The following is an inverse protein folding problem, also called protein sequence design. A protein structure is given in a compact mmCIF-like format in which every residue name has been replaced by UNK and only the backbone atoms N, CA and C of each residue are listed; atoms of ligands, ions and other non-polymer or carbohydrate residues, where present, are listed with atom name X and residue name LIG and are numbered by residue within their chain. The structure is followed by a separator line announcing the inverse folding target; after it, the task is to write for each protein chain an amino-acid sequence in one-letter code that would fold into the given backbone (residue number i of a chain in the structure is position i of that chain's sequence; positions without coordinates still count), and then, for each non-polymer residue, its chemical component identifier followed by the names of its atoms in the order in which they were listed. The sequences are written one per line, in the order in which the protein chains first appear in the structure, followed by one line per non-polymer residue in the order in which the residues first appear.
data_IF_761041485799
#
_entry.id   IF_761041485799
#
_cell.length_a   1.000
_cell.length_b   1.000
_cell.length_c   1.000
_cell.angle_alpha   90.00
_cell.angle_beta   90.00
_cell.angle_gamma   90.00
#
_symmetry.space_group_name_H-M   'P 1'
#
loop_
_entity.id
_entity.type
_entity.pdbx_description
1 polymer ?
#
# COMPACT_ATOMS: atom_id res chain seq x y z
N UNK A 1 24.29 22.85 -7.89
CA UNK A 1 23.22 22.85 -8.85
C UNK A 1 22.19 21.54 -8.62
N UNK A 2 22.29 20.47 -8.04
CA UNK A 2 22.23 19.50 -8.02
C UNK A 2 20.60 19.47 -6.63
N UNK A 3 20.40 20.23 -6.07
CA UNK A 3 19.17 20.22 -5.70
C UNK A 3 17.92 20.61 -6.44
N UNK A 4 17.89 20.42 -7.23
CA UNK A 4 16.63 21.11 -8.16
C UNK A 4 15.77 19.93 -9.00
N UNK A 5 16.99 18.83 -8.95
CA UNK A 5 16.20 17.48 -10.08
C UNK A 5 15.17 16.55 -9.22
N UNK A 6 15.67 16.41 -7.77
CA UNK A 6 14.70 15.24 -7.10
C UNK A 6 13.09 16.39 -6.78
N UNK A 7 13.15 17.27 -6.18
CA UNK A 7 12.00 18.04 -5.10
C UNK A 7 11.13 18.41 -6.87
N UNK A 8 10.77 18.34 -7.94
CA UNK A 8 10.04 18.78 -9.37
C UNK A 8 9.31 17.29 -9.30
N UNK A 9 10.24 15.91 -9.41
CA UNK A 9 10.14 14.84 -9.65
C UNK A 9 9.27 14.05 -8.63
N UNK A 10 9.66 13.99 -7.50
CA UNK A 10 8.39 13.71 -6.61
C UNK A 10 7.67 14.23 -6.21
N UNK A 11 7.28 15.84 -6.25
CA UNK A 11 6.23 16.77 -6.48
C UNK A 11 5.11 16.14 -7.28
N UNK A 12 5.66 16.07 -8.80
CA UNK A 12 4.81 15.65 -9.58
C UNK A 12 4.46 14.46 -9.86
N UNK A 13 5.12 13.28 -9.46
CA UNK A 13 4.79 12.02 -9.07
C UNK A 13 3.44 12.01 -8.15
N UNK A 14 3.84 12.83 -6.84
CA UNK A 14 2.77 12.82 -5.93
C UNK A 14 1.40 13.28 -6.35
N UNK A 15 1.50 14.42 -7.21
CA UNK A 15 0.22 15.13 -7.70
C UNK A 15 -0.47 14.26 -8.76
N UNK A 16 0.45 13.85 -9.58
CA UNK A 16 0.01 12.44 -10.87
C UNK A 16 -0.89 11.54 -10.02
N UNK A 17 -0.68 10.48 -9.22
CA UNK A 17 -0.61 9.85 -7.82
C UNK A 17 -2.01 10.59 -7.22
N UNK A 18 -2.05 11.32 -6.67
CA UNK A 18 -3.35 11.88 -5.91
C UNK A 18 -4.27 11.91 -6.82
N UNK A 19 -4.15 12.51 -8.34
CA UNK A 19 -5.05 12.79 -9.48
C UNK A 19 -5.70 11.27 -9.89
N UNK A 20 -4.57 10.35 -9.59
CA UNK A 20 -4.91 9.05 -10.17
C UNK A 20 -6.00 8.55 -8.75
N UNK A 21 -5.65 8.68 -7.55
CA UNK A 21 -6.43 8.13 -6.60
C UNK A 21 -8.34 8.76 -6.91
N UNK A 22 -8.06 9.74 -6.71
CA UNK A 22 -9.66 10.42 -6.97
C UNK A 22 -10.15 10.01 -8.40
N UNK A 23 -9.74 9.61 -9.37
CA UNK A 23 -9.97 9.07 -10.66
C UNK A 23 -10.48 7.63 -10.51
N UNK A 24 -9.81 6.76 -10.02
CA UNK A 24 -9.87 5.25 -9.64
C UNK A 24 -10.84 5.09 -8.13
N UNK A 25 -10.93 5.86 -6.89
CA UNK A 25 -11.66 5.11 -5.61
C UNK A 25 -13.07 5.77 -5.70
N UNK A 26 -13.45 6.66 -6.36
CA UNK A 26 -15.23 6.51 -6.42
C UNK A 26 -15.49 5.38 -7.27
N UNK A 27 -14.24 4.93 -8.55
CA UNK A 27 -14.81 3.81 -9.13
C UNK A 27 -15.03 2.65 -8.16
N UNK A 28 -13.93 2.19 -7.63
CA UNK A 28 -13.65 1.35 -6.45
C UNK A 28 -14.81 1.30 -5.39
N UNK A 29 -15.00 2.33 -4.98
CA UNK A 29 -16.62 2.37 -4.31
C UNK A 29 -17.74 2.46 -4.80
N UNK A 30 -18.22 2.36 -5.99
CA UNK A 30 -18.99 2.08 -6.83
C UNK A 30 -19.69 0.78 -6.68
N UNK A 31 -17.89 0.18 -7.10
CA UNK A 31 -17.85 -1.37 -7.47
C UNK A 31 -18.22 -2.04 -6.50
N UNK A 32 -17.96 -1.67 -5.06
CA UNK A 32 -18.12 -2.43 -3.60
C UNK A 32 -19.41 -2.05 -3.57
N UNK A 33 -20.05 -1.23 -3.72
CA UNK A 33 -21.73 -1.05 -3.38
C UNK A 33 -21.79 -1.26 -4.41
N UNK A 34 -22.29 -1.21 -5.60
CA UNK A 34 -22.81 -2.71 -6.36
C UNK A 34 -22.65 -3.76 -6.11
N UNK A 35 -21.51 -4.32 -5.86
CA UNK A 35 -21.18 -5.77 -5.27
C UNK A 35 -22.17 -5.91 -4.35
N UNK A 36 -22.52 -5.23 -3.04
CA UNK A 36 -23.03 -5.60 -1.75
C UNK A 36 -24.54 -5.60 -2.14
N UNK A 37 -24.98 -4.48 -2.92
CA UNK A 37 -26.16 -4.43 -3.64
C UNK A 37 -26.65 -5.98 -4.00
N UNK A 38 -25.91 -6.05 -4.72
CA UNK A 38 -26.30 -7.31 -5.63
C UNK A 38 -26.60 -8.59 -5.02
N UNK A 39 -25.56 -8.88 -4.14
CA UNK A 39 -25.32 -10.38 -3.16
C UNK A 39 -26.79 -9.88 -2.23
N UNK A 40 -27.18 -8.63 -1.86
CA UNK A 40 -27.82 -8.82 -1.00
C UNK A 40 -29.57 -8.46 -1.09
N UNK A 41 -29.37 -8.00 -2.44
CA UNK A 41 -30.85 -7.68 -3.02
C UNK A 41 -31.64 -9.08 -3.60
N UNK A 42 -31.32 -10.13 -2.91
CA UNK A 42 -31.44 -11.33 -2.81
C UNK A 42 -32.10 -12.30 -4.54
N UNK A 43 -31.81 -11.11 -5.42
CA UNK A 43 -31.47 -11.80 -6.47
C UNK A 43 -30.83 -13.06 -7.43
N UNK A 44 -29.76 -13.04 -7.05
CA UNK A 44 -28.72 -14.00 -6.72
C UNK A 44 -29.32 -15.52 -6.22
N UNK A 45 -30.04 -15.26 -4.98
CA UNK A 45 -30.86 -16.26 -4.17
C UNK A 45 -32.28 -16.82 -4.70
N UNK A 46 -33.12 -16.01 -4.99
CA UNK A 46 -34.35 -15.96 -5.15
C UNK A 46 -35.08 -15.77 -6.03
N UNK A 47 -33.67 -14.91 -7.23
CA UNK A 47 -34.73 -14.51 -8.48
C UNK A 47 -35.70 -12.97 -8.02
N UNK A 48 -36.12 -13.14 -6.93
CA UNK A 48 -36.72 -11.50 -6.63
C UNK A 48 -35.78 -10.53 -6.08
N UNK A 49 -36.07 -9.02 -6.42
CA UNK A 49 -35.21 -8.28 -6.08
C UNK A 49 -36.10 -7.87 -5.32
N UNK A 50 -35.25 -7.45 -4.40
CA UNK A 50 -35.67 -6.19 -2.94
C UNK A 50 -34.84 -5.33 -2.79
N UNK A 51 -35.14 -4.39 -3.63
CA UNK A 51 -34.06 -3.23 -3.95
C UNK A 51 -33.65 -2.44 -2.48
N UNK A 52 -35.17 -2.38 -2.23
CA UNK A 52 -34.79 -1.53 -0.67
C UNK A 52 -34.13 -2.18 0.38
N UNK A 53 -33.59 -3.43 0.58
CA UNK A 53 -32.92 -4.10 1.33
C UNK A 53 -31.95 -4.10 1.08
N UNK A 54 -31.40 -4.77 -0.20
CA UNK A 54 -29.70 -4.04 -1.02
C UNK A 54 -29.56 -2.94 -1.03
N UNK A 55 -29.83 -2.02 -1.00
CA UNK A 55 -30.14 -0.07 -0.69
C UNK A 55 -29.31 -0.38 0.95
N UNK A 56 -30.47 -0.94 1.97
CA UNK A 56 -29.98 -0.69 3.29
C UNK A 56 -28.60 -1.45 3.91
N UNK A 57 -28.81 -2.53 3.02
CA UNK A 57 -27.05 -3.20 3.58
C UNK A 57 -26.19 -2.12 2.95
N UNK A 58 -26.12 -1.64 1.23
CA UNK A 58 -24.73 -0.73 1.43
C UNK A 58 -24.63 0.36 1.87
N UNK A 59 -26.62 1.00 2.20
CA UNK A 59 -25.68 2.44 3.81
C UNK A 59 -25.44 1.87 4.84
N UNK A 60 -25.42 0.84 5.40
CA UNK A 60 -25.26 0.33 6.90
C UNK A 60 -23.84 -0.08 7.01
N UNK A 61 -23.49 -0.62 5.51
CA UNK A 61 -22.13 -1.26 5.75
C UNK A 61 -20.94 -0.51 5.11
N UNK A 62 -21.52 0.57 4.30
CA UNK A 62 -20.50 1.10 3.41
C UNK A 62 -20.54 2.79 3.95
N UNK A 63 -21.40 3.28 4.66
CA UNK A 63 -21.56 4.65 4.97
C UNK A 63 -20.47 4.42 6.18
N UNK A 64 -20.27 4.12 7.25
CA UNK A 64 -19.43 3.83 8.61
C UNK A 64 -18.16 3.84 7.71
N UNK A 65 -18.04 3.23 7.07
CA UNK A 65 -17.01 2.56 6.33
C UNK A 65 -15.87 4.25 5.78
N UNK A 66 -17.27 4.68 4.52
CA UNK A 66 -16.83 5.93 3.84
C UNK A 66 -16.36 7.34 4.93
N UNK A 67 -17.04 6.84 5.92
CA UNK A 67 -16.68 7.59 7.38
C UNK A 67 -15.71 8.03 7.82
N UNK A 68 -15.10 6.31 7.87
CA UNK A 68 -14.08 5.83 8.25
C UNK A 68 -12.82 6.30 7.50
N UNK A 69 -12.86 5.99 6.31
CA UNK A 69 -11.68 6.93 4.76
C UNK A 69 -11.33 8.30 4.66
N UNK A 70 -12.60 8.85 5.06
CA UNK A 70 -12.41 10.52 5.45
C UNK A 70 -11.77 11.17 6.51
N UNK A 71 -12.22 10.58 7.38
CA UNK A 71 -11.70 10.56 9.05
C UNK A 71 -9.67 10.23 9.03
N UNK A 72 -9.85 9.06 8.36
CA UNK A 72 -8.38 8.39 8.28
C UNK A 72 -7.30 9.46 7.68
N UNK A 73 -7.80 9.91 6.39
CA UNK A 73 -7.44 10.71 5.20
C UNK A 73 -7.48 12.60 5.82
N UNK A 74 -8.17 12.57 6.84
CA UNK A 74 -8.35 14.08 7.67
C UNK A 74 -7.37 13.68 8.95
N UNK A 75 -6.87 12.40 9.28
CA UNK A 75 -5.55 12.56 10.75
C UNK A 75 -4.50 12.61 10.15
N UNK A 76 -3.79 11.92 8.67
CA UNK A 76 -3.28 11.61 8.60
C UNK A 76 -2.82 13.97 7.31
N UNK A 77 -3.42 14.48 6.92
CA UNK A 77 -3.59 15.80 6.97
C UNK A 77 -3.31 16.60 8.08
N UNK A 78 -4.14 16.11 9.65
CA UNK A 78 -3.53 16.81 10.66
C UNK A 78 -2.36 16.67 10.79
N UNK A 79 -2.12 15.66 11.15
CA UNK A 79 -0.33 14.97 11.63
C UNK A 79 0.49 15.35 11.08
N UNK A 80 0.09 16.21 10.00
CA UNK A 80 1.42 16.92 8.70
C UNK A 80 2.14 15.05 8.21
N UNK A 81 1.61 14.29 7.77
CA UNK A 81 2.74 13.32 7.82
C UNK A 81 2.53 13.05 6.20
N UNK A 82 3.52 13.12 5.59
CA UNK A 82 4.19 13.06 4.73
C UNK A 82 3.44 12.27 3.80
N UNK A 83 2.51 12.78 2.63
CA UNK A 83 2.19 11.48 1.96
C UNK A 83 3.19 11.45 0.81
N UNK A 84 3.13 10.30 1.33
CA UNK A 84 4.21 9.03 -0.01
C UNK A 84 2.60 8.87 -1.01
N UNK A 85 3.32 7.84 -2.52
CA UNK A 85 2.66 7.32 -2.95
C UNK A 85 1.78 5.96 -2.95
N UNK A 86 2.80 5.17 -1.74
CA UNK A 86 1.82 4.54 -1.07
C UNK A 86 0.74 4.53 -0.05
N UNK A 87 0.98 5.78 0.53
CA UNK A 87 0.04 5.92 1.75
C UNK A 87 -1.94 6.24 0.83
N UNK A 88 -1.23 6.36 -0.36
CA UNK A 88 -2.97 6.49 -1.22
C UNK A 88 -3.73 4.61 -1.48
N UNK A 89 -3.25 3.71 -0.93
CA UNK A 89 -3.77 2.38 -0.84
C UNK A 89 -4.42 2.18 0.29
N UNK A 90 -4.36 3.50 1.28
CA UNK A 90 -5.13 3.27 2.83
C UNK A 90 -6.28 3.39 2.32
N UNK A 91 -6.98 4.76 1.57
CA UNK A 91 -8.39 4.34 1.41
C UNK A 91 -8.86 3.39 1.02
N UNK A 92 -8.65 2.76 -0.18
CA UNK A 92 -9.35 1.16 -0.70
C UNK A 92 -9.42 -0.09 0.09
N UNK A 93 -8.20 0.12 0.96
CA UNK A 93 -8.05 -1.12 2.04
C UNK A 93 -8.67 -0.85 3.14
N UNK A 94 -8.68 0.55 3.71
CA UNK A 94 -9.96 0.64 4.99
C UNK A 94 -11.38 0.35 4.41
N UNK A 95 -11.33 0.86 2.95
CA UNK A 95 -13.14 0.50 2.62
C UNK A 95 -12.81 -0.58 2.41
N UNK A 96 -12.32 -1.75 2.26
CA UNK A 96 -12.75 -3.09 1.86
C UNK A 96 -12.61 -3.54 2.81
N UNK A 97 -11.93 -3.39 4.40
CA UNK A 97 -11.74 -4.15 5.36
C UNK A 97 -13.49 -3.69 6.41
N UNK A 98 -13.17 -2.46 6.58
CA UNK A 98 -14.42 -1.78 6.89
C UNK A 98 -16.28 -2.49 6.50
N UNK A 99 -16.19 -2.50 4.85
CA UNK A 99 -17.48 -3.31 4.16
C UNK A 99 -17.29 -4.71 5.37
N UNK A 100 -16.05 -5.05 4.98
CA UNK A 100 -15.83 -6.97 5.27
C UNK A 100 -16.86 -6.43 6.80
N UNK A 101 -16.57 -6.02 7.90
CA UNK A 101 -16.82 -5.98 9.58
C UNK A 101 -17.99 -5.80 9.40
N UNK A 102 -18.49 -4.63 8.29
CA UNK A 102 -19.85 -4.31 8.81
C UNK A 102 -21.05 -4.85 8.07
N UNK A 103 -20.31 -6.02 7.03
CA UNK A 103 -21.17 -7.11 6.47
C UNK A 103 -21.25 -8.55 8.18
N UNK A 104 -19.75 -8.42 8.49
CA UNK A 104 -20.04 -9.63 9.19
C UNK A 104 -21.26 -9.57 10.26
N UNK A 105 -21.22 -8.62 10.96
CA UNK A 105 -21.87 -8.17 11.94
C UNK A 105 -23.74 -8.12 11.12
N UNK A 106 -23.50 -7.53 10.13
CA UNK A 106 -25.39 -7.81 9.80
C UNK A 106 -25.55 -9.15 9.13
N UNK A 107 -24.44 -9.50 8.88
CA UNK A 107 -25.37 -10.92 8.46
C UNK A 107 -25.73 -11.92 9.68
N UNK A 108 -24.66 -11.85 10.69
CA UNK A 108 -25.00 -12.75 12.19
C UNK A 108 -26.92 -12.03 12.65
N UNK A 109 -26.54 -10.61 12.55
CA UNK A 109 -28.01 -10.44 13.24
C UNK A 109 -28.86 -10.86 11.88
N UNK A 110 -28.74 -10.94 10.89
CA UNK A 110 -29.91 -11.54 10.06
C UNK A 110 -30.39 -13.10 10.25
N UNK A 111 -28.77 -13.78 11.18
CA UNK A 111 -28.95 -14.98 11.36
C UNK A 111 -30.29 -14.91 12.95
N UNK A 112 -29.87 -14.36 13.75
CA UNK A 112 -30.42 -14.25 14.56
C UNK A 112 -31.87 -14.19 15.03
N UNK A 113 -32.22 -14.90 16.00
CA UNK A 113 -33.82 -14.88 16.52
C UNK A 113 -34.24 -13.61 17.23
N UNK A 114 -35.44 -13.26 17.77
CA UNK A 114 -35.42 -12.47 18.77
C UNK A 114 -36.06 -10.49 17.88
N UNK A 115 -36.34 -10.44 19.26
CA UNK A 115 -36.13 -8.61 18.45
C UNK A 115 -34.99 -7.85 17.89
N UNK A 116 -35.14 -7.02 17.72
CA UNK A 116 -34.14 -6.34 16.77
C UNK A 116 -32.51 -5.80 18.06
N UNK A 117 -33.16 -5.44 18.80
CA UNK A 117 -32.22 -5.23 20.07
C UNK A 117 -31.77 -6.58 20.39
N UNK A 118 -31.93 -7.41 20.34
CA UNK A 118 -31.85 -8.88 21.00
C UNK A 118 -30.94 -9.65 20.56
N UNK A 119 -31.19 -9.02 18.54
CA UNK A 119 -30.14 -10.02 17.85
C UNK A 119 -29.44 -8.73 17.51
N UNK A 120 -29.22 -8.11 17.97
CA UNK A 120 -27.86 -6.95 17.65
C UNK A 120 -27.05 -7.08 18.66
N UNK A 121 -27.33 -7.92 20.07
CA UNK A 121 -26.74 -8.35 21.04
C UNK A 121 -26.00 -9.23 20.74
N UNK A 122 -26.54 -10.56 20.18
CA UNK A 122 -26.21 -11.52 19.89
C UNK A 122 -25.12 -11.31 18.63
N UNK A 123 -25.20 -10.33 17.69
CA UNK A 123 -24.18 -10.54 16.85
C UNK A 123 -23.42 -9.57 17.19
N UNK A 124 -22.98 -8.56 17.85
CA UNK A 124 -22.08 -7.78 18.85
C UNK A 124 -21.10 -8.82 19.76
N UNK A 125 -22.41 -9.50 20.35
CA UNK A 125 -21.46 -10.99 21.68
C UNK A 125 -20.67 -11.56 20.86
N UNK A 126 -20.65 -12.39 19.93
CA UNK A 126 -20.29 -12.87 19.13
C UNK A 126 -19.36 -12.85 17.85
N UNK A 127 -20.05 -12.25 17.05
CA UNK A 127 -19.02 -12.02 15.57
C UNK A 127 -18.30 -10.53 15.77
N UNK A 128 -18.98 -9.56 16.81
CA UNK A 128 -18.15 -8.50 17.17
C UNK A 128 -16.95 -8.28 17.93
N UNK A 129 -16.46 -9.99 19.09
CA UNK A 129 -15.60 -10.04 19.61
C UNK A 129 -15.02 -11.06 18.05
N UNK A 130 -15.08 -11.65 16.84
CA UNK A 130 -14.33 -11.79 16.05
C UNK A 130 -13.79 -11.14 15.18
N UNK A 131 -14.60 -10.07 15.28
CA UNK A 131 -13.90 -8.74 13.85
C UNK A 131 -13.40 -8.01 15.10
N UNK A 132 -13.33 -7.81 16.42
CA UNK A 132 -12.12 -7.12 17.07
C UNK A 132 -11.10 -7.94 17.28
N UNK A 133 -10.84 -8.90 17.49
CA UNK A 133 -9.84 -9.92 17.34
C UNK A 133 -8.84 -10.20 15.80
N UNK A 134 -9.44 -9.76 14.95
CA UNK A 134 -9.72 -9.74 13.64
C UNK A 134 -8.27 -8.15 12.92
N UNK A 135 -9.25 -7.16 13.64
CA UNK A 135 -8.60 -5.90 13.56
C UNK A 135 -7.43 -5.77 14.68
N UNK A 136 -7.44 -6.58 15.64
CA UNK A 136 -6.14 -6.48 16.53
C UNK A 136 -4.83 -7.11 16.05
N UNK A 137 -5.37 -8.08 15.53
CA UNK A 137 -4.04 -8.60 14.93
C UNK A 137 -3.77 -7.90 13.65
N UNK A 138 -4.69 -7.21 12.74
CA UNK A 138 -4.45 -6.81 11.60
C UNK A 138 -3.58 -5.35 11.99
N UNK A 139 -4.33 -4.87 12.92
CA UNK A 139 -3.42 -3.09 13.26
C UNK A 139 -1.84 -3.89 14.16
N UNK A 140 -1.96 -4.70 14.34
CA UNK A 140 -0.41 -5.40 15.38
C UNK A 140 0.49 -5.38 13.86
N UNK A 141 0.09 -6.12 12.39
CA UNK A 141 0.48 -6.32 11.14
C UNK A 141 0.67 -5.51 10.64
N UNK A 142 0.33 -4.02 10.51
CA UNK A 142 0.69 -2.84 10.23
C UNK A 142 1.58 -2.20 10.70
N UNK A 143 1.54 -2.01 12.38
CA UNK A 143 2.29 -1.59 13.19
C UNK A 143 4.07 -2.18 13.05
N UNK A 144 3.80 -3.08 12.57
CA UNK A 144 4.90 -4.04 11.82
C UNK A 144 6.08 -3.41 11.23
N UNK A 145 5.40 -2.98 10.08
CA UNK A 145 5.51 -2.08 9.07
C UNK A 145 6.79 -0.41 9.41
N UNK A 146 5.99 -0.27 10.79
CA UNK A 146 6.56 1.10 10.95
C UNK A 146 8.15 1.17 11.30
N UNK A 147 8.74 -0.31 11.90
CA UNK A 147 9.50 -0.86 12.03
C UNK A 147 11.05 -0.47 10.64
N UNK A 148 10.26 -0.97 9.52
CA UNK A 148 11.18 -0.86 8.55
C UNK A 148 11.65 0.28 7.92
N UNK A 149 12.94 -0.16 7.42
CA UNK A 149 13.77 0.91 7.22
C UNK A 149 13.80 2.28 6.37
N UNK A 150 13.00 1.74 5.50
CA UNK A 150 12.38 2.78 4.62
C UNK A 150 11.22 3.69 5.28
N UNK A 151 11.15 5.29 4.37
CA UNK A 151 10.02 5.98 5.16
C UNK A 151 8.52 5.82 4.12
N UNK A 152 8.58 5.16 2.88
CA UNK A 152 7.32 5.40 2.31
C UNK A 152 6.42 4.12 3.36
N UNK A 153 7.17 2.85 3.60
CA UNK A 153 6.80 1.60 4.20
C UNK A 153 5.94 2.26 5.90
N UNK A 154 7.10 2.84 6.55
CA UNK A 154 6.75 2.97 7.96
C UNK A 154 5.26 4.17 7.85
N UNK A 155 4.98 4.74 6.78
CA UNK A 155 4.07 5.65 6.44
C UNK A 155 2.64 5.05 6.15
N UNK A 156 2.94 4.05 5.79
CA UNK A 156 2.06 3.61 5.27
C UNK A 156 1.37 2.67 6.73
N UNK A 157 2.59 2.15 7.20
CA UNK A 157 2.38 1.34 8.53
C UNK A 157 1.47 2.06 9.61
N UNK A 158 1.91 3.12 9.49
CA UNK A 158 1.24 4.15 10.53
C UNK A 158 -0.27 4.07 10.38
N UNK A 159 -0.15 5.24 8.84
CA UNK A 159 -1.52 5.25 8.65
C UNK A 159 -2.96 4.04 8.16
N UNK A 160 -2.19 2.81 8.10
CA UNK A 160 -2.65 1.37 7.81
C UNK A 160 -3.24 1.21 9.89
N UNK A 161 -2.51 1.22 10.27
CA UNK A 161 -2.86 0.97 11.72
C UNK A 161 -3.95 2.08 12.21
N UNK A 162 -3.56 3.47 11.97
CA UNK A 162 -4.57 4.02 12.54
C UNK A 162 -5.90 4.37 11.98
N UNK A 163 -5.90 4.03 10.87
CA UNK A 163 -7.06 4.02 10.21
C UNK A 163 -7.89 2.91 10.14
N UNK A 164 -7.48 1.68 11.00
CA UNK A 164 -8.32 0.35 11.19
C UNK A 164 -8.69 0.48 12.41
N UNK A 165 -7.82 1.20 13.07
CA UNK A 165 -8.33 1.78 14.87
C UNK A 165 -10.30 2.48 14.38
N UNK A 166 -10.03 3.39 13.55
CA UNK A 166 -10.82 4.82 13.16
C UNK A 166 -11.99 3.22 12.52
N UNK A 167 -11.65 2.48 11.73
CA UNK A 167 -12.86 1.54 10.74
C UNK A 167 -13.44 1.05 11.83
N UNK A 168 -12.78 0.43 12.84
CA UNK A 168 -13.24 -0.47 13.46
C UNK A 168 -14.03 -0.05 14.68
N UNK A 169 -13.83 1.03 14.65
CA UNK A 169 -14.56 2.06 16.46
C UNK A 169 -16.21 2.86 15.12
N UNK A 170 -15.94 2.97 14.10
CA UNK A 170 -16.84 3.20 13.33
C UNK A 170 -17.93 2.48 13.15
N UNK A 171 -17.36 1.61 12.65
CA UNK A 171 -18.24 0.02 12.70
C UNK A 171 -18.73 -0.39 13.53
N UNK A 172 -18.64 -0.19 14.66
CA UNK A 172 -18.76 -1.08 16.21
C UNK A 172 -19.89 -0.15 16.67
N UNK A 173 -19.87 1.20 16.16
CA UNK A 173 -20.83 2.15 16.75
C UNK A 173 -21.91 2.63 15.95
N UNK A 174 -21.54 2.62 14.36
CA UNK A 174 -22.81 3.61 13.44
C UNK A 174 -22.97 1.96 12.59
N UNK A 175 -22.59 0.92 12.13
CA UNK A 175 -23.60 -0.13 11.86
C UNK A 175 -24.49 -0.71 12.76
N UNK A 176 -24.78 -0.79 14.19
CA UNK A 176 -25.37 -1.26 15.15
C UNK A 176 -26.79 -0.22 15.26
N UNK A 177 -26.24 1.02 15.06
CA UNK A 177 -27.14 2.14 14.98
C UNK A 177 -28.18 2.25 14.01
N UNK A 178 -27.24 2.73 12.94
CA UNK A 178 -27.73 2.12 11.33
C UNK A 178 -28.87 0.55 10.92
N UNK A 179 -28.51 0.04 11.57
CA UNK A 179 -29.09 -1.02 11.72
C UNK A 179 -30.62 -1.12 12.06
N UNK A 180 -30.75 -0.35 13.30
CA UNK A 180 -32.03 -0.41 13.60
C UNK A 180 -32.89 0.90 13.21
N UNK A 181 -32.36 1.94 12.81
CA UNK A 181 -32.47 3.08 12.37
C UNK A 181 -33.35 2.81 10.85
N UNK A 182 -32.70 1.78 10.65
CA UNK A 182 -33.31 1.42 8.67
C UNK A 182 -34.47 0.18 9.25
N UNK A 183 -33.99 -0.10 10.26
CA UNK A 183 -35.26 -1.46 10.14
C UNK A 183 -34.73 -2.56 9.35
N UNK A 184 -33.76 -3.37 9.47
CA UNK A 184 -33.13 -4.11 8.82
C UNK A 184 -34.04 -5.54 8.83
N UNK A 185 -34.56 -6.00 7.69
CA UNK A 185 -35.59 -7.12 7.39
C UNK A 185 -34.78 -8.08 6.41
N UNK A 186 -33.33 -8.16 7.08
CA UNK A 186 -32.71 -9.44 5.87
C UNK A 186 -33.10 -10.74 6.16
N UNK A 187 -33.55 -11.25 5.46
CA UNK A 187 -33.41 -13.27 5.17
C UNK A 187 -32.39 -13.80 5.66
N UNK A 188 -32.47 -14.93 6.43
CA UNK A 188 -31.03 -15.52 6.34
C UNK A 188 -31.42 -16.68 5.40
N UNK A 189 -30.35 -16.66 4.45
CA UNK A 189 -30.58 -17.82 3.53
C UNK A 189 -29.31 -19.12 3.64
N UNK A 190 -29.55 -20.18 3.35
CA UNK A 190 -28.71 -21.19 3.45
C UNK A 190 -27.45 -21.04 2.17
N UNK A 191 -26.37 -21.52 2.65
CA UNK A 191 -25.29 -21.07 1.67
C UNK A 191 -26.08 -21.95 -0.03
N UNK A 192 -25.36 -21.25 -1.17
CA UNK A 192 -25.66 -21.89 -2.71
C UNK A 192 -25.15 -23.51 -2.34
N UNK A 193 -25.48 -24.41 -3.21
CA UNK A 193 -25.20 -25.74 -2.93
C UNK A 193 -23.88 -25.95 -3.78
N UNK A 194 -23.40 -25.20 -4.59
CA UNK A 194 -21.57 -24.96 -5.31
C UNK A 194 -21.12 -25.10 -4.21
N UNK A 195 -21.23 -23.58 -3.08
CA UNK A 195 -20.73 -23.24 -1.47
C UNK A 195 -20.53 -24.62 -1.00
N UNK A 196 -21.39 -24.86 -0.54
CA UNK A 196 -21.39 -25.95 0.17
C UNK A 196 -20.62 -27.68 -0.32
N UNK A 197 -20.52 -27.70 -1.72
CA UNK A 197 -19.73 -28.48 -2.26
C UNK A 197 -18.49 -28.38 -2.25
N UNK A 198 -18.13 -27.15 -2.72
CA UNK A 198 -17.07 -26.58 -2.69
C UNK A 198 -16.10 -27.08 -0.90
N UNK A 199 -17.06 -26.18 -0.03
CA UNK A 199 -16.30 -26.45 1.42
C UNK A 199 -16.20 -27.82 1.59
N UNK A 200 -17.34 -28.73 1.60
CA UNK A 200 -17.25 -29.95 1.83
C UNK A 200 -16.38 -31.45 1.51
N UNK A 201 -15.98 -30.87 -0.18
CA UNK A 201 -14.98 -31.30 -0.89
C UNK A 201 -13.17 -31.47 -0.02
N UNK A 202 -12.97 -30.37 0.25
CA UNK A 202 -11.90 -30.24 0.75
C UNK A 202 -11.59 -31.38 2.48
N UNK A 203 -12.85 -30.61 3.02
CA UNK A 203 -13.02 -31.45 4.24
C UNK A 203 -13.12 -33.29 4.07
N UNK A 204 -13.70 -32.96 3.19
CA UNK A 204 -14.02 -34.68 3.13
C UNK A 204 -12.32 -35.60 2.79
N UNK A 205 -11.37 -35.33 2.21
CA UNK A 205 -10.11 -35.38 1.27
C UNK A 205 -9.25 -34.92 1.82
N UNK A 206 -9.60 -34.37 3.62
CA UNK A 206 -8.24 -33.32 4.51
C UNK A 206 -7.03 -33.90 3.93
N UNK A 207 -6.09 -35.15 4.04
CA UNK A 207 -5.00 -35.13 4.06
C UNK A 207 -4.45 -35.17 2.71
N UNK A 208 -5.59 -35.43 1.62
CA UNK A 208 -4.88 -35.38 0.29
C UNK A 208 -5.01 -33.08 0.15
N UNK A 209 -5.96 -32.78 0.36
CA UNK A 209 -5.47 -31.43 0.28
C UNK A 209 -5.20 -30.74 1.18
N UNK A 210 -4.64 -31.16 2.04
CA UNK A 210 -3.20 -30.18 3.05
C UNK A 210 -2.03 -31.08 2.20
N UNK A 211 -1.76 -32.57 1.62
CA UNK A 211 -0.44 -32.32 0.67
C UNK A 211 -0.46 -31.56 -0.30
N UNK A 212 -1.36 -31.92 -1.11
CA UNK A 212 -1.22 -30.58 -2.42
C UNK A 212 -1.01 -28.96 -2.23
N UNK A 213 -1.46 -28.66 -0.29
CA UNK A 213 -1.69 -27.37 -0.44
C UNK A 213 0.61 -27.16 0.13
N UNK A 214 0.46 -28.52 0.48
CA UNK A 214 1.72 -28.24 1.39
C UNK A 214 3.07 -28.56 -0.12
N UNK A 215 2.42 -29.12 -0.72
CA UNK A 215 3.54 -29.55 -1.96
C UNK A 215 3.49 -28.32 -3.00
N UNK A 216 2.37 -28.22 -3.23
CA UNK A 216 2.73 -26.63 -3.99
C UNK A 216 3.31 -25.49 -3.03
N UNK A 217 3.22 -25.27 -1.89
CA UNK A 217 3.82 -24.33 -0.73
C UNK A 217 5.03 -24.40 -1.05
N UNK A 218 6.01 -26.13 -1.34
CA UNK A 218 7.11 -25.93 -1.18
C UNK A 218 8.20 -25.69 -2.63
N UNK A 219 6.84 -26.22 -3.82
CA UNK A 219 7.34 -25.76 -4.86
C UNK A 219 7.58 -24.84 -5.56
N UNK A 220 6.53 -23.68 -4.90
CA UNK A 220 6.55 -22.23 -4.90
C UNK A 220 7.64 -21.81 -4.48
N UNK A 221 7.79 -22.36 -2.97
CA UNK A 221 9.35 -21.74 -2.28
C UNK A 221 10.76 -22.04 -2.86
N UNK A 222 10.42 -23.45 -3.21
CA UNK A 222 11.95 -23.79 -4.14
C UNK A 222 11.95 -22.33 -5.42
N UNK A 223 11.06 -22.14 -6.14
CA UNK A 223 10.89 -21.88 -7.27
C UNK A 223 11.25 -20.17 -7.09
N UNK A 224 10.72 -19.28 -6.21
CA UNK A 224 11.06 -18.43 -5.89
C UNK A 224 12.20 -18.12 -5.59
N UNK A 225 13.21 -18.81 -4.66
CA UNK A 225 14.41 -19.02 -4.19
C UNK A 225 15.39 -18.46 -5.56
N UNK A 226 15.29 -19.04 -6.55
CA UNK A 226 15.78 -19.14 -7.52
C UNK A 226 15.27 -18.03 -8.68
N UNK A 227 14.51 -17.77 -8.83
CA UNK A 227 13.72 -17.25 -10.02
C UNK A 227 13.26 -15.79 -9.46
N UNK A 228 13.11 -15.27 -8.92
CA UNK A 228 12.77 -13.68 -8.22
C UNK A 228 14.23 -13.35 -7.89
N UNK A 229 14.09 -12.10 -9.10
CA UNK A 229 14.95 -10.66 -8.51
C UNK A 229 14.70 -9.89 -8.14
N UNK A 230 15.51 -9.39 -6.96
CA UNK A 230 15.66 -8.32 -6.01
C UNK A 230 16.25 -7.43 -6.09
N UNK A 231 15.56 -6.62 -7.66
CA UNK A 231 15.86 -5.23 -8.07
C UNK A 231 14.89 -4.28 -8.05
N UNK A 232 14.63 -3.50 -7.04
CA UNK A 232 14.06 -2.22 -7.11
C UNK A 232 14.06 -1.46 -8.07
N UNK A 233 13.41 -1.05 -8.64
CA UNK A 233 13.79 0.14 -9.95
C UNK A 233 12.39 0.73 -9.57
N UNK A 234 12.83 2.13 -8.18
CA UNK A 234 12.25 2.90 -8.24
C UNK A 234 12.22 3.63 -9.52
N UNK A 235 12.32 3.69 -10.09
CA UNK A 235 11.76 4.37 -11.77
C UNK A 235 10.69 3.66 -12.33
N UNK A 236 10.42 2.10 -11.98
CA UNK A 236 9.26 1.36 -12.57
C UNK A 236 8.72 1.55 -11.53
N UNK A 237 8.63 2.01 -10.38
CA UNK A 237 7.46 1.96 -9.89
C UNK A 237 6.60 3.84 -9.62
N UNK A 238 7.38 4.74 -10.87
CA UNK A 238 6.71 5.70 -10.70
C UNK A 238 5.49 5.59 -12.00
N UNK A 239 4.59 6.52 -12.32
CA UNK A 239 3.28 6.19 -12.99
C UNK A 239 3.81 6.95 -14.56
N UNK A 240 3.74 6.20 -15.55
CA UNK A 240 4.19 6.10 -16.64
C UNK A 240 3.80 7.32 -17.58
N UNK A 241 2.20 7.92 -17.11
CA UNK A 241 2.35 9.19 -17.63
C UNK A 241 3.06 10.60 -17.40
N UNK A 242 3.40 10.86 -16.05
CA UNK A 242 4.40 11.76 -15.44
C UNK A 242 5.87 12.17 -16.84
N UNK A 243 5.64 13.42 -17.60
CA UNK A 243 6.81 13.59 -18.09
C UNK A 243 8.16 13.61 -17.59
N UNK A 244 8.26 13.74 -16.53
CA UNK A 244 9.50 13.63 -16.00
C UNK A 244 10.12 12.15 -15.73
N UNK A 245 9.49 11.26 -15.45
CA UNK A 245 9.72 9.90 -15.21
C UNK A 245 9.84 9.03 -16.79
N UNK A 246 9.36 9.79 -17.97
CA UNK A 246 9.18 9.34 -19.86
C UNK A 246 11.14 9.96 -19.74
N UNK A 247 11.03 11.45 -19.53
CA UNK A 247 11.97 11.78 -19.82
C UNK A 247 13.55 11.15 -19.38
N UNK A 248 13.67 10.68 -17.96
CA UNK A 248 13.86 10.08 -17.39
C UNK A 248 14.55 8.62 -17.77
N UNK A 249 13.67 8.26 -18.29
CA UNK A 249 13.39 6.82 -18.62
C UNK A 249 14.11 6.73 -20.24
N UNK A 250 14.07 7.68 -21.23
CA UNK A 250 14.50 7.90 -22.53
C UNK A 250 15.81 8.38 -22.27
N UNK A 251 16.44 8.96 -20.98
CA UNK A 251 17.73 9.44 -20.75
C UNK A 251 18.55 7.87 -20.43
N UNK A 252 17.82 7.51 -19.19
CA UNK A 252 18.37 5.98 -18.77
C UNK A 252 18.92 5.23 -19.81
N UNK A 253 18.21 5.11 -21.15
CA UNK A 253 17.88 3.90 -22.48
C UNK A 253 19.10 4.50 -23.43
N UNK A 254 18.74 5.95 -23.62
CA UNK A 254 20.23 6.94 -24.76
C UNK A 254 21.60 6.70 -23.80
N UNK A 255 21.81 7.28 -22.58
CA UNK A 255 23.17 7.49 -21.82
C UNK A 255 23.63 6.12 -21.26
N UNK A 256 22.79 5.20 -20.94
CA UNK A 256 23.14 3.87 -20.26
C UNK A 256 23.25 3.90 -18.71
N UNK A 257 22.46 4.85 -18.51
CA UNK A 257 22.80 5.86 -17.17
C UNK A 257 21.55 5.25 -16.14
N UNK A 258 22.15 4.42 -15.46
CA UNK A 258 21.32 3.73 -14.00
C UNK A 258 20.88 5.12 -13.30
N UNK A 259 19.86 4.82 -12.32
CA UNK A 259 19.83 6.03 -11.57
C UNK A 259 21.33 6.75 -10.58
N UNK A 260 21.56 7.87 -10.54
CA UNK A 260 22.45 8.97 -10.13
C UNK A 260 22.49 8.21 -8.59
N UNK A 261 23.29 7.57 -8.57
CA UNK A 261 24.69 7.44 -6.88
C UNK A 261 25.26 8.66 -6.87
N UNK A 262 24.77 8.91 -4.98
CA UNK A 262 25.52 10.24 -5.11
C UNK A 262 26.69 9.43 -4.01
N UNK A 263 28.16 9.26 -3.79
CA UNK A 263 29.36 9.03 -3.38
C UNK A 263 29.91 10.37 -2.47
N UNK A 264 29.28 10.72 -1.34
CA UNK A 264 29.98 11.39 -0.55
C UNK A 264 31.29 10.70 -0.09
N UNK A 265 32.55 11.77 -0.46
CA UNK A 265 34.01 10.88 -0.34
C UNK A 265 34.33 12.11 0.80
N UNK A 266 34.97 11.79 1.86
CA UNK A 266 35.66 13.03 2.53
C UNK A 266 36.91 12.62 2.76
N UNK A 267 37.78 13.41 1.69
CA UNK A 267 38.93 13.74 1.89
C UNK A 267 39.40 14.72 1.49
N UNK A 268 41.08 14.82 1.79
CA UNK A 268 41.68 16.47 1.90
C UNK A 268 41.97 15.87 -0.01
N UNK A 269 40.91 16.90 -0.66
CA UNK A 269 41.24 17.04 -2.03
C UNK A 269 42.17 18.37 -2.43
N UNK A 270 42.69 19.25 -1.04
CA UNK A 270 43.57 20.76 -1.52
C UNK A 270 44.80 19.94 -1.16
N UNK A 271 45.77 20.11 -1.42
CA UNK A 271 47.36 20.10 -1.24
C UNK A 271 47.50 21.41 -0.84
N UNK A 272 48.00 21.82 0.29
CA UNK A 272 48.63 22.87 0.83
C UNK A 272 49.66 23.09 -0.38
N UNK A 273 50.23 24.85 -0.41
CA UNK A 273 51.03 25.43 -1.69
C UNK A 273 52.20 25.02 -0.89
N UNK A 274 53.03 24.13 -1.67
CA UNK A 274 54.76 23.55 -1.04
C UNK A 274 54.87 25.04 -1.43
N UNK A 275 55.63 25.95 -0.35
CA UNK A 275 56.80 27.23 -0.84
C UNK A 275 57.62 26.47 -0.84
N UNK A 276 58.56 25.73 -2.07
CA UNK A 276 59.85 25.58 -2.32
C UNK A 276 60.23 27.23 -2.87
N UNK A 277 61.42 27.00 -2.42
CA UNK A 277 62.35 28.22 -2.99
C UNK A 277 62.76 28.10 -4.18
N UNK A 278 62.49 28.77 -4.90
CA UNK A 278 62.96 28.56 -6.79
C UNK A 278 61.71 27.57 -7.66
N UNK A 279 60.77 27.50 -7.30
CA UNK A 279 59.25 27.20 -8.74
C UNK A 279 58.28 27.65 -7.78
N UNK A 280 57.62 28.07 -8.43
CA UNK A 280 56.45 29.13 -8.74
C UNK A 280 55.38 27.99 -9.56
N UNK A 281 55.14 27.12 -8.34
CA UNK A 281 54.07 26.01 -9.25
C UNK A 281 52.98 26.43 -8.97
N UNK A 282 52.55 27.22 -10.12
CA UNK A 282 50.71 27.67 -10.33
C UNK A 282 49.80 26.82 -9.31
N UNK A 283 49.05 27.53 -8.70
CA UNK A 283 48.26 27.08 -7.55
C UNK A 283 47.32 26.27 -8.10
N UNK A 284 47.06 25.05 -8.14
CA UNK A 284 46.35 24.09 -8.74
C UNK A 284 45.35 23.95 -7.60
N UNK A 285 44.11 24.28 -7.45
CA UNK A 285 43.21 23.90 -5.96
C UNK A 285 42.80 22.60 -5.80
N UNK A 286 43.31 21.50 -6.84
CA UNK A 286 43.03 20.01 -6.92
C UNK A 286 44.79 19.72 -7.06
N UNK A 287 45.57 19.67 -6.10
CA UNK A 287 46.81 19.17 -6.08
C UNK A 287 47.19 17.54 -5.65
N UNK A 288 45.71 17.03 -5.63
CA UNK A 288 45.66 15.45 -5.11
C UNK A 288 45.01 14.67 -6.37
N UNK A 289 45.05 14.76 -7.61
CA UNK A 289 44.43 14.60 -8.50
C UNK A 289 44.50 13.06 -8.74
N UNK A 290 45.75 12.47 -8.23
CA UNK A 290 46.40 11.10 -7.75
C UNK A 290 45.43 10.22 -6.88
N UNK A 291 44.70 10.93 -5.90
CA UNK A 291 43.97 10.21 -5.19
C UNK A 291 42.41 10.30 -5.91
N UNK A 292 42.48 11.48 -6.42
CA UNK A 292 40.92 11.59 -7.34
C UNK A 292 40.63 10.46 -8.29
N UNK A 293 41.65 10.22 -9.10
CA UNK A 293 41.65 9.04 -10.16
C UNK A 293 41.81 8.00 -9.63
N UNK A 294 42.35 7.56 -8.60
CA UNK A 294 42.82 6.04 -7.70
C UNK A 294 41.24 5.81 -7.22
N UNK A 295 40.65 7.09 -6.49
CA UNK A 295 39.32 6.81 -6.63
C UNK A 295 38.18 6.33 -7.96
N UNK A 296 38.54 6.78 -8.30
CA UNK A 296 37.19 6.57 -9.80
C UNK A 296 37.53 5.07 -10.44
N UNK A 297 38.82 4.72 -10.22
CA UNK A 297 39.51 3.56 -10.36
C UNK A 297 38.88 2.30 -9.65
N UNK A 298 38.69 2.72 -8.04
CA UNK A 298 38.16 1.87 -7.19
C UNK A 298 36.73 1.93 -7.72
N UNK A 299 36.17 2.55 -7.68
CA UNK A 299 34.77 3.16 -7.92
C UNK A 299 34.09 2.38 -9.22
N UNK A 300 34.90 2.46 -10.02
CA UNK A 300 34.58 1.88 -10.92
C UNK A 300 34.61 0.29 -11.73
N UNK A 301 35.97 -0.41 -10.50
CA UNK A 301 35.83 -1.56 -9.99
C UNK A 301 34.95 -2.41 -9.13
N UNK A 302 34.61 -1.32 -8.60
CA UNK A 302 33.43 -1.53 -7.07
C UNK A 302 32.08 -1.60 -7.56
N UNK A 303 31.71 -0.93 -8.58
CA UNK A 303 30.44 -1.10 -9.55
C UNK A 303 30.56 -1.00 -10.71
N UNK A 304 29.78 -2.17 -10.95
CA UNK A 304 29.76 -2.92 -12.49
C UNK A 304 29.22 -1.82 -13.90
N UNK A 305 29.31 -0.49 -13.19
CA UNK A 305 28.99 0.66 -14.28
C UNK A 305 30.22 0.94 -15.11
N UNK A 306 30.11 0.85 -16.52
CA UNK A 306 31.27 1.85 -17.08
C UNK A 306 31.48 3.29 -17.34
N UNK A 307 30.76 4.28 -16.89
CA UNK A 307 30.98 5.37 -16.84
C UNK A 307 30.67 6.42 -15.59
N UNK A 308 31.57 6.40 -14.97
CA UNK A 308 31.72 7.62 -13.73
C UNK A 308 32.73 8.86 -14.88
N UNK A 309 32.38 9.49 -15.41
CA UNK A 309 32.92 10.48 -15.85
C UNK A 309 32.96 12.03 -14.79
N UNK A 310 33.85 12.22 -14.03
CA UNK A 310 34.18 13.10 -13.60
C UNK A 310 34.05 14.03 -14.61
N UNK A 311 33.55 15.02 -14.23
CA UNK A 311 33.79 16.83 -15.00
C UNK A 311 34.89 17.04 -14.84
N UNK A 312 36.00 16.57 -15.46
CA UNK A 312 37.25 17.43 -15.92
C UNK A 312 36.95 18.67 -16.26
N UNK A 313 36.63 19.84 -15.48
CA UNK A 313 36.87 21.27 -16.20
C UNK A 313 38.02 21.43 -16.84
N UNK A 314 38.65 20.67 -18.06
CA UNK A 314 40.38 21.07 -18.40
C UNK A 314 39.16 22.14 -19.29
N UNK A 315 39.07 23.29 -19.36
CA UNK A 315 39.36 24.45 -19.55
C UNK A 315 39.68 25.35 -18.82
N UNK A 316 40.69 25.87 -18.76
CA UNK A 316 41.55 27.28 -18.86
C UNK A 316 43.05 27.26 -18.77
#
# INVERSE_FOLDING_TARGET
MTLTVRAPLTNAVTEESFKLFWQVFPVGVAAVAFGLFLFHCDLLQTGRIRFVQGVKVVIISGLPTLCAVWVTLGMIGLLNYEVTMTVILVGPIVLALGVAYGLHITNRYAESTGTPHEKLAVALNSTGRAVFLSAMTTIIGFISLTFAPMKPIKTVGWALAGGLVVVYIMTMVMVPNLTILLDLKKPSHPPPKVFVAAVNMPVKWSRITLAIFLTLMLVSAGYNRQNVEENIDLLKMAPNEVEAVQKMDVYSQEFEAGQPGFLLVEADIRAEPEIGIGSITADHPYANLEGIENLETRCNDAVSYTHLTLPTNREV
#
